data_IF_572529291922
#
_entry.id   IF_572529291922
#
_cell.length_a   1.000
_cell.length_b   1.000
_cell.length_c   1.000
_cell.angle_alpha   90.00
_cell.angle_beta   90.00
_cell.angle_gamma   90.00
#
_symmetry.space_group_name_H-M   'P 1'
#
loop_
_entity.id
_entity.type
_entity.pdbx_description
1 polymer ?
2 non-polymer ?
3 non-polymer ?
4 water ?
#
# COMPACT_ATOMS: atom_id res chain seq x y z
N UNK A 1 10.75 -24.43 6.02
CA UNK A 1 9.58 -23.74 5.44
C UNK A 1 9.23 -24.36 4.11
N UNK A 2 7.97 -24.37 3.69
CA UNK A 2 7.64 -24.82 2.33
C UNK A 2 8.19 -23.84 1.30
N UNK A 3 8.23 -24.24 0.06
CA UNK A 3 8.40 -23.34 -1.05
C UNK A 3 7.39 -22.21 -0.97
N UNK A 4 7.68 -21.01 -1.41
CA UNK A 4 6.73 -19.90 -1.28
C UNK A 4 5.35 -20.22 -1.82
N UNK A 5 5.20 -20.79 -3.00
CA UNK A 5 3.84 -21.06 -3.52
C UNK A 5 3.10 -22.02 -2.64
N UNK A 6 3.80 -23.03 -2.16
CA UNK A 6 3.19 -23.98 -1.26
C UNK A 6 2.75 -23.34 0.04
N UNK A 7 3.59 -22.42 0.57
CA UNK A 7 3.19 -21.74 1.78
C UNK A 7 1.98 -20.84 1.53
N UNK A 8 1.91 -20.18 0.38
CA UNK A 8 0.72 -19.34 0.11
C UNK A 8 -0.52 -20.19 0.09
N UNK A 9 -0.46 -21.36 -0.54
CA UNK A 9 -1.59 -22.26 -0.62
C UNK A 9 -1.99 -22.70 0.81
N UNK A 10 -1.00 -23.08 1.63
CA UNK A 10 -1.28 -23.45 3.01
C UNK A 10 -1.95 -22.35 3.80
N UNK A 11 -1.48 -21.12 3.58
CA UNK A 11 -2.10 -19.96 4.25
C UNK A 11 -3.53 -19.78 3.80
N UNK A 12 -3.79 -19.86 2.50
CA UNK A 12 -5.13 -19.66 1.98
C UNK A 12 -6.03 -20.72 2.62
N UNK A 13 -5.57 -21.96 2.72
CA UNK A 13 -6.32 -23.02 3.34
C UNK A 13 -6.59 -22.79 4.81
N UNK A 14 -5.57 -22.37 5.57
CA UNK A 14 -5.71 -22.15 6.99
C UNK A 14 -6.62 -20.96 7.22
N UNK A 15 -6.59 -19.93 6.41
CA UNK A 15 -7.39 -18.71 6.64
C UNK A 15 -8.83 -18.91 6.19
N UNK A 16 -9.06 -19.86 5.30
CA UNK A 16 -10.39 -20.07 4.77
C UNK A 16 -10.88 -18.79 4.14
N UNK A 17 -10.12 -18.12 3.32
CA UNK A 17 -10.38 -16.97 2.49
C UNK A 17 -9.46 -16.98 1.28
N UNK A 18 -9.58 -16.04 0.37
CA UNK A 18 -8.69 -15.98 -0.79
C UNK A 18 -7.49 -15.14 -0.42
N UNK A 19 -6.32 -15.63 -0.91
CA UNK A 19 -5.07 -14.92 -0.84
C UNK A 19 -4.67 -14.55 -2.26
N UNK A 20 -4.10 -13.38 -2.43
CA UNK A 20 -3.52 -12.90 -3.70
C UNK A 20 -2.11 -12.46 -3.42
N UNK A 21 -1.14 -12.84 -4.24
CA UNK A 21 0.25 -12.47 -3.99
C UNK A 21 1.04 -12.32 -5.27
N UNK A 22 1.94 -11.36 -5.27
CA UNK A 22 3.01 -11.25 -6.24
C UNK A 22 4.30 -10.94 -5.55
N UNK A 23 5.37 -11.52 -6.09
CA UNK A 23 6.75 -11.22 -5.78
C UNK A 23 7.40 -10.76 -7.09
N UNK A 24 7.89 -9.55 -7.15
CA UNK A 24 8.39 -8.95 -8.38
C UNK A 24 9.75 -8.34 -8.17
N UNK A 25 10.65 -8.51 -9.11
CA UNK A 25 11.94 -7.84 -9.04
C UNK A 25 11.77 -6.34 -9.24
N UNK A 26 12.23 -5.53 -8.27
CA UNK A 26 12.01 -4.07 -8.36
C UNK A 26 12.69 -3.50 -9.59
N UNK A 27 13.93 -3.92 -9.83
CA UNK A 27 14.68 -3.34 -10.93
C UNK A 27 14.11 -3.76 -12.28
N UNK A 28 13.85 -5.05 -12.49
CA UNK A 28 13.47 -5.48 -13.83
C UNK A 28 11.99 -5.62 -14.07
N UNK A 29 11.19 -5.79 -13.01
CA UNK A 29 9.78 -6.04 -13.17
C UNK A 29 9.44 -7.50 -13.38
N UNK A 30 10.39 -8.40 -13.40
CA UNK A 30 10.04 -9.80 -13.58
C UNK A 30 9.19 -10.28 -12.40
N UNK A 31 8.23 -11.11 -12.70
CA UNK A 31 7.38 -11.77 -11.71
C UNK A 31 7.99 -13.11 -11.34
N UNK A 32 8.30 -13.27 -10.07
CA UNK A 32 8.88 -14.50 -9.54
C UNK A 32 7.89 -15.45 -8.97
N UNK A 33 6.95 -15.00 -8.21
CA UNK A 33 5.91 -15.81 -7.59
C UNK A 33 4.60 -15.09 -7.86
N UNK A 34 3.59 -15.81 -8.20
CA UNK A 34 2.27 -15.24 -8.42
C UNK A 34 1.22 -16.24 -7.97
N UNK A 35 0.19 -15.71 -7.35
CA UNK A 35 -0.93 -16.53 -6.89
C UNK A 35 -2.17 -15.61 -6.93
N UNK A 36 -3.17 -16.00 -7.68
CA UNK A 36 -4.39 -15.23 -7.89
C UNK A 36 -4.01 -13.77 -8.25
N UNK A 37 -2.98 -13.66 -9.07
CA UNK A 37 -2.43 -12.31 -9.31
C UNK A 37 -3.31 -11.41 -10.15
N UNK A 38 -4.25 -11.97 -10.91
CA UNK A 38 -5.21 -11.18 -11.69
C UNK A 38 -6.60 -11.11 -11.07
N UNK A 39 -6.73 -11.58 -9.82
CA UNK A 39 -8.00 -11.46 -9.14
C UNK A 39 -8.03 -10.17 -8.32
N UNK A 40 -9.25 -9.66 -8.11
CA UNK A 40 -9.45 -8.40 -7.41
C UNK A 40 -9.47 -8.59 -5.90
N UNK A 41 -8.87 -7.63 -5.24
CA UNK A 41 -8.84 -7.51 -3.81
C UNK A 41 -9.03 -6.05 -3.41
N UNK A 42 -9.78 -5.80 -2.31
CA UNK A 42 -9.83 -4.44 -1.77
C UNK A 42 -8.44 -3.92 -1.41
N UNK A 43 -8.12 -2.67 -1.82
CA UNK A 43 -6.86 -2.08 -1.47
C UNK A 43 -6.77 -1.68 0.01
N UNK A 44 -7.85 -1.22 0.58
CA UNK A 44 -7.81 -0.64 1.91
C UNK A 44 -6.74 0.46 1.93
N UNK A 45 -6.01 0.55 3.04
CA UNK A 45 -5.11 1.66 3.20
C UNK A 45 -3.92 1.63 2.24
N UNK A 46 -3.67 0.48 1.60
CA UNK A 46 -2.58 0.41 0.64
C UNK A 46 -2.76 1.39 -0.50
N UNK A 47 -3.98 1.85 -0.77
CA UNK A 47 -4.19 2.82 -1.81
C UNK A 47 -3.38 4.10 -1.56
N UNK A 48 -3.06 4.38 -0.29
CA UNK A 48 -2.44 5.65 0.03
C UNK A 48 -1.10 5.86 -0.62
N UNK A 49 -0.40 4.78 -0.95
CA UNK A 49 0.88 4.94 -1.63
C UNK A 49 0.63 5.48 -3.06
N UNK A 50 -0.36 4.94 -3.74
CA UNK A 50 -0.72 5.45 -5.09
C UNK A 50 -1.21 6.88 -4.99
N UNK A 51 -2.02 7.19 -3.99
CA UNK A 51 -2.49 8.55 -3.75
C UNK A 51 -1.34 9.53 -3.68
N UNK A 52 -0.33 9.23 -2.87
CA UNK A 52 0.78 10.17 -2.74
C UNK A 52 1.64 10.16 -4.02
N UNK A 53 1.65 9.11 -4.79
CA UNK A 53 2.22 9.19 -6.12
C UNK A 53 1.54 10.23 -6.99
N UNK A 54 0.25 10.29 -6.93
CA UNK A 54 -0.53 11.27 -7.70
C UNK A 54 -0.24 12.68 -7.20
N UNK A 55 -0.11 12.84 -5.90
CA UNK A 55 0.30 14.15 -5.35
C UNK A 55 1.65 14.57 -5.86
N UNK A 56 2.62 13.65 -5.83
CA UNK A 56 3.97 13.97 -6.26
C UNK A 56 3.99 14.30 -7.75
N UNK A 57 3.16 13.63 -8.55
CA UNK A 57 3.08 13.95 -9.96
C UNK A 57 2.64 15.41 -10.15
N UNK A 58 1.69 15.84 -9.33
CA UNK A 58 1.30 17.25 -9.41
C UNK A 58 2.43 18.21 -9.01
N UNK A 59 3.19 17.85 -7.98
CA UNK A 59 4.33 18.67 -7.58
C UNK A 59 5.33 18.77 -8.72
N UNK A 60 5.65 17.66 -9.35
CA UNK A 60 6.58 17.69 -10.44
C UNK A 60 6.12 18.55 -11.60
N UNK A 61 4.80 18.59 -11.84
CA UNK A 61 4.22 19.38 -12.91
C UNK A 61 4.09 20.85 -12.59
N UNK A 62 4.41 21.24 -11.37
CA UNK A 62 4.33 22.65 -10.99
C UNK A 62 2.93 23.04 -10.53
N UNK A 63 2.11 22.06 -10.23
CA UNK A 63 0.70 22.26 -9.88
C UNK A 63 0.44 22.11 -8.39
N UNK A 64 1.45 21.77 -7.61
CA UNK A 64 1.30 21.48 -6.20
C UNK A 64 2.64 21.75 -5.56
N UNK A 65 2.65 22.01 -4.25
CA UNK A 65 3.87 22.05 -3.46
C UNK A 65 3.67 21.19 -2.24
N UNK A 66 4.65 20.39 -1.85
CA UNK A 66 4.55 19.65 -0.60
C UNK A 66 4.45 20.57 0.60
N UNK A 67 4.94 21.78 0.48
CA UNK A 67 4.89 22.76 1.57
C UNK A 67 3.53 23.38 1.77
N UNK A 68 2.61 23.27 0.79
CA UNK A 68 1.36 24.03 0.90
C UNK A 68 0.53 23.57 2.08
N UNK A 69 0.13 24.51 2.91
CA UNK A 69 -0.66 24.19 4.11
C UNK A 69 -2.13 24.04 3.76
N UNK A 70 -2.73 22.93 4.17
CA UNK A 70 -4.15 22.69 4.06
C UNK A 70 -4.78 22.94 5.42
N UNK A 71 -5.74 23.84 5.42
CA UNK A 71 -6.59 24.13 6.59
C UNK A 71 -7.82 23.26 6.52
N UNK A 72 -8.22 22.73 7.64
CA UNK A 72 -9.39 21.87 7.68
C UNK A 72 -10.12 22.03 9.02
N UNK A 73 -11.26 21.39 9.08
CA UNK A 73 -12.18 21.57 10.22
C UNK A 73 -12.56 20.20 10.80
N UNK A 74 -13.10 20.28 12.00
CA UNK A 74 -13.41 19.03 12.74
C UNK A 74 -14.40 18.19 12.02
N UNK A 75 -15.35 18.86 11.37
CA UNK A 75 -16.37 18.14 10.62
C UNK A 75 -15.76 17.35 9.50
N UNK A 76 -14.53 17.66 9.09
CA UNK A 76 -13.88 16.91 8.01
C UNK A 76 -13.30 15.59 8.48
N UNK A 77 -13.17 15.41 9.79
CA UNK A 77 -12.47 14.22 10.24
C UNK A 77 -13.35 12.99 10.23
N UNK A 78 -12.73 11.88 9.84
CA UNK A 78 -13.34 10.57 9.87
C UNK A 78 -12.60 9.69 10.88
N UNK A 79 -13.07 8.47 11.06
CA UNK A 79 -12.41 7.51 11.98
C UNK A 79 -10.94 7.33 11.61
N UNK A 80 -10.14 7.22 12.63
CA UNK A 80 -8.71 7.04 12.64
C UNK A 80 -7.98 8.26 12.10
N UNK A 81 -7.84 9.27 12.92
CA UNK A 81 -7.23 10.55 12.58
C UNK A 81 -6.16 10.88 13.60
N UNK A 82 -5.21 10.02 13.88
CA UNK A 82 -4.28 10.28 15.01
C UNK A 82 -3.40 11.49 14.86
N UNK A 83 -3.03 11.85 13.68
CA UNK A 83 -2.22 13.02 13.43
C UNK A 83 -3.10 14.20 13.16
N UNK A 84 -4.03 14.04 12.22
CA UNK A 84 -4.81 15.17 11.76
C UNK A 84 -5.69 15.74 12.87
N UNK A 85 -6.17 14.95 13.82
CA UNK A 85 -6.94 15.56 14.91
C UNK A 85 -6.14 16.57 15.70
N UNK A 86 -4.82 16.51 15.69
CA UNK A 86 -4.04 17.46 16.44
C UNK A 86 -3.82 18.81 15.77
N UNK A 87 -4.19 18.98 14.53
CA UNK A 87 -3.85 20.17 13.74
C UNK A 87 -5.02 20.92 13.18
N UNK A 88 -6.19 20.86 13.89
CA UNK A 88 -7.27 21.70 13.43
C UNK A 88 -6.97 23.14 13.32
N UNK A 89 -6.23 23.69 14.32
CA UNK A 89 -5.99 25.12 14.30
C UNK A 89 -4.79 25.47 13.48
N UNK A 90 -3.79 24.57 13.33
CA UNK A 90 -2.63 25.05 12.55
C UNK A 90 -2.45 24.40 11.20
N UNK A 91 -3.30 23.42 10.87
CA UNK A 91 -3.25 22.87 9.53
C UNK A 91 -2.10 21.90 9.36
N UNK A 92 -2.04 21.27 8.19
CA UNK A 92 -0.94 20.38 7.84
C UNK A 92 -0.55 20.62 6.42
N UNK A 93 0.76 20.52 6.12
CA UNK A 93 1.20 20.65 4.73
C UNK A 93 0.79 19.42 3.92
N UNK A 94 0.77 19.55 2.62
CA UNK A 94 0.52 18.41 1.74
C UNK A 94 1.50 17.30 2.03
N UNK A 95 2.77 17.62 2.17
CA UNK A 95 3.76 16.58 2.48
C UNK A 95 3.54 15.95 3.84
N UNK A 96 3.16 16.76 4.84
CA UNK A 96 2.85 16.21 6.17
C UNK A 96 1.64 15.29 6.11
N UNK A 97 0.68 15.64 5.25
CA UNK A 97 -0.50 14.79 5.07
C UNK A 97 -0.11 13.45 4.46
N UNK A 98 0.75 13.46 3.43
CA UNK A 98 1.23 12.18 2.88
C UNK A 98 1.99 11.39 3.95
N UNK A 99 2.81 12.03 4.75
CA UNK A 99 3.50 11.31 5.79
C UNK A 99 2.53 10.71 6.77
N UNK A 100 1.46 11.46 7.17
CA UNK A 100 0.47 10.93 8.08
C UNK A 100 -0.29 9.77 7.48
N UNK A 101 -0.70 9.91 6.22
CA UNK A 101 -1.45 8.88 5.55
C UNK A 101 -0.62 7.62 5.41
N UNK A 102 0.62 7.71 4.93
CA UNK A 102 1.39 6.51 4.69
C UNK A 102 2.01 5.94 5.96
N UNK A 103 2.55 6.80 6.84
CA UNK A 103 3.31 6.29 7.96
C UNK A 103 2.48 6.11 9.23
N UNK A 104 1.31 6.72 9.37
CA UNK A 104 0.50 6.67 10.55
C UNK A 104 -0.89 6.21 10.27
N UNK A 105 -1.21 5.85 9.04
CA UNK A 105 -2.55 5.43 8.64
C UNK A 105 -3.65 6.39 9.09
N UNK A 106 -3.43 7.62 8.77
CA UNK A 106 -4.43 8.65 9.09
C UNK A 106 -5.44 8.79 7.96
N UNK A 107 -6.66 8.42 8.23
CA UNK A 107 -7.72 8.42 7.22
C UNK A 107 -8.11 9.81 6.78
N UNK A 108 -8.18 10.75 7.72
CA UNK A 108 -8.60 12.11 7.33
C UNK A 108 -7.51 12.75 6.48
N UNK A 109 -6.25 12.47 6.76
CA UNK A 109 -5.17 12.96 5.94
C UNK A 109 -5.36 12.44 4.52
N UNK A 110 -5.67 11.15 4.40
CA UNK A 110 -5.90 10.58 3.06
C UNK A 110 -7.05 11.26 2.33
N UNK A 111 -8.16 11.54 3.03
CA UNK A 111 -9.27 12.25 2.39
C UNK A 111 -8.86 13.68 1.98
N UNK A 112 -8.11 14.40 2.79
CA UNK A 112 -7.68 15.75 2.41
C UNK A 112 -6.83 15.69 1.17
N UNK A 113 -5.95 14.68 1.09
CA UNK A 113 -5.11 14.49 -0.08
C UNK A 113 -5.95 14.12 -1.30
N UNK A 114 -6.94 13.22 -1.12
CA UNK A 114 -7.80 12.89 -2.22
C UNK A 114 -8.43 14.13 -2.83
N UNK A 115 -8.84 15.09 -1.99
CA UNK A 115 -9.46 16.33 -2.49
C UNK A 115 -8.45 17.12 -3.27
N UNK A 116 -7.17 17.03 -3.07
CA UNK A 116 -6.19 17.79 -3.83
C UNK A 116 -5.93 17.19 -5.18
N UNK A 117 -6.26 15.91 -5.43
CA UNK A 117 -5.95 15.20 -6.66
C UNK A 117 -7.19 14.89 -7.48
N UNK A 118 -8.32 15.51 -7.10
CA UNK A 118 -9.49 15.31 -7.90
C UNK A 118 -10.37 14.18 -7.44
N UNK A 119 -10.18 13.77 -6.18
CA UNK A 119 -11.04 12.76 -5.60
C UNK A 119 -10.72 11.35 -6.13
N UNK A 120 -11.53 10.37 -5.77
CA UNK A 120 -11.36 9.02 -6.34
C UNK A 120 -11.32 9.03 -7.84
N UNK A 121 -12.17 9.80 -8.52
CA UNK A 121 -12.12 9.83 -9.97
C UNK A 121 -10.78 10.37 -10.48
N UNK A 122 -10.22 11.39 -9.87
CA UNK A 122 -8.94 11.96 -10.19
C UNK A 122 -7.85 10.91 -9.98
N UNK A 123 -7.93 10.17 -8.88
CA UNK A 123 -6.90 9.16 -8.63
C UNK A 123 -6.99 8.03 -9.64
N UNK A 124 -8.18 7.62 -10.00
CA UNK A 124 -8.32 6.61 -11.04
C UNK A 124 -7.80 7.13 -12.37
N UNK A 125 -8.05 8.39 -12.70
CA UNK A 125 -7.53 8.95 -13.94
C UNK A 125 -6.01 8.91 -13.94
N UNK A 126 -5.39 9.19 -12.79
CA UNK A 126 -3.93 9.18 -12.67
C UNK A 126 -3.47 7.77 -12.93
N UNK A 127 -4.15 6.74 -12.32
CA UNK A 127 -3.78 5.37 -12.60
C UNK A 127 -3.79 5.06 -14.09
N UNK A 128 -4.83 5.49 -14.79
CA UNK A 128 -4.82 5.31 -16.24
C UNK A 128 -3.71 6.06 -16.92
N UNK A 129 -3.34 7.24 -16.50
CA UNK A 129 -2.25 8.03 -17.07
C UNK A 129 -0.93 7.29 -16.96
N UNK A 130 -0.78 6.43 -15.94
CA UNK A 130 0.45 5.68 -15.77
C UNK A 130 0.32 4.27 -16.29
N UNK A 131 -0.75 3.96 -17.00
CA UNK A 131 -0.92 2.66 -17.65
C UNK A 131 -1.49 1.55 -16.79
N UNK A 132 -2.08 1.91 -15.66
CA UNK A 132 -2.79 0.91 -14.83
C UNK A 132 -4.27 1.01 -15.19
N UNK A 133 -4.77 0.05 -15.98
CA UNK A 133 -6.16 0.08 -16.44
C UNK A 133 -7.04 -0.81 -15.61
N UNK A 134 -6.57 -1.28 -14.44
CA UNK A 134 -7.25 -2.24 -13.59
C UNK A 134 -7.60 -1.70 -12.22
N UNK A 135 -6.64 -1.16 -11.53
CA UNK A 135 -6.89 -0.59 -10.21
C UNK A 135 -7.89 0.57 -10.30
N UNK A 136 -8.76 0.65 -9.27
CA UNK A 136 -9.74 1.74 -9.32
C UNK A 136 -10.07 2.17 -7.87
N UNK A 137 -10.20 3.48 -7.70
CA UNK A 137 -10.72 4.01 -6.45
C UNK A 137 -12.02 4.70 -6.77
N UNK A 138 -13.01 4.39 -5.95
CA UNK A 138 -14.37 4.88 -6.14
C UNK A 138 -14.91 5.71 -4.99
N UNK A 139 -14.47 5.41 -3.78
CA UNK A 139 -15.00 6.03 -2.56
C UNK A 139 -13.87 6.61 -1.72
N UNK A 140 -14.28 7.36 -0.70
CA UNK A 140 -13.42 8.05 0.23
C UNK A 140 -13.25 7.20 1.48
N UNK A 141 -12.36 7.61 2.37
CA UNK A 141 -12.32 6.96 3.67
C UNK A 141 -13.53 7.32 4.50
N UNK A 142 -14.17 6.44 5.20
CA UNK A 142 -13.85 5.03 5.40
C UNK A 142 -14.64 4.04 4.56
N UNK A 143 -15.56 4.51 3.74
CA UNK A 143 -16.41 3.59 3.00
C UNK A 143 -15.62 2.71 2.04
N UNK A 144 -14.44 3.15 1.60
CA UNK A 144 -13.70 2.36 0.60
C UNK A 144 -13.26 1.03 1.15
N UNK A 145 -13.37 0.79 2.45
CA UNK A 145 -12.96 -0.46 3.09
C UNK A 145 -14.07 -1.48 3.19
N UNK A 146 -15.22 -1.27 2.58
CA UNK A 146 -16.43 -2.08 2.81
C UNK A 146 -16.20 -3.51 2.37
N UNK A 147 -15.40 -3.74 1.34
CA UNK A 147 -15.03 -5.09 0.93
C UNK A 147 -16.23 -5.98 0.69
N UNK A 148 -17.25 -5.49 0.01
CA UNK A 148 -18.40 -6.34 -0.39
C UNK A 148 -17.97 -7.43 -1.37
N UNK A 149 -18.44 -8.65 -1.17
CA UNK A 149 -18.15 -9.73 -2.12
C UNK A 149 -18.47 -9.39 -3.57
N UNK A 150 -17.53 -9.61 -4.51
CA UNK A 150 -17.70 -9.40 -5.93
C UNK A 150 -17.69 -7.97 -6.38
N UNK A 151 -17.69 -7.02 -5.45
CA UNK A 151 -17.77 -5.59 -5.79
C UNK A 151 -16.40 -5.18 -6.26
N UNK A 152 -16.31 -4.58 -7.44
CA UNK A 152 -15.06 -4.16 -7.98
C UNK A 152 -14.63 -2.78 -7.45
N UNK A 153 -15.48 -2.08 -6.69
CA UNK A 153 -15.09 -0.76 -6.27
C UNK A 153 -13.85 -0.81 -5.37
N UNK A 154 -12.93 0.11 -5.52
CA UNK A 154 -11.85 0.25 -4.53
C UNK A 154 -10.94 -0.97 -4.48
N UNK A 155 -10.76 -1.60 -5.63
CA UNK A 155 -9.96 -2.78 -5.73
C UNK A 155 -8.73 -2.59 -6.64
N UNK A 156 -7.78 -3.52 -6.44
CA UNK A 156 -6.65 -3.71 -7.32
C UNK A 156 -6.51 -5.20 -7.56
N UNK A 157 -5.48 -5.57 -8.31
CA UNK A 157 -5.03 -6.95 -8.35
C UNK A 157 -3.60 -7.00 -7.88
N UNK A 158 -3.12 -8.12 -7.38
CA UNK A 158 -1.70 -8.14 -6.98
C UNK A 158 -0.78 -7.74 -8.13
N UNK A 159 -1.02 -8.24 -9.33
CA UNK A 159 -0.17 -7.91 -10.45
C UNK A 159 -0.22 -6.43 -10.79
N UNK A 160 -1.40 -5.80 -10.76
CA UNK A 160 -1.48 -4.39 -11.12
C UNK A 160 -0.85 -3.53 -10.06
N UNK A 161 -1.11 -3.85 -8.80
CA UNK A 161 -0.52 -3.04 -7.74
C UNK A 161 1.00 -3.13 -7.75
N UNK A 162 1.54 -4.33 -7.92
CA UNK A 162 2.99 -4.44 -7.99
C UNK A 162 3.58 -3.61 -9.12
N UNK A 163 2.96 -3.76 -10.32
CA UNK A 163 3.48 -3.01 -11.49
C UNK A 163 3.38 -1.51 -11.26
N UNK A 164 2.28 -1.06 -10.68
CA UNK A 164 2.08 0.36 -10.39
C UNK A 164 3.06 0.89 -9.38
N UNK A 165 3.31 0.13 -8.31
CA UNK A 165 4.32 0.57 -7.35
C UNK A 165 5.69 0.67 -8.00
N UNK A 166 6.06 -0.28 -8.83
CA UNK A 166 7.32 -0.22 -9.54
C UNK A 166 7.36 1.02 -10.43
N UNK A 167 6.28 1.29 -11.14
CA UNK A 167 6.26 2.50 -11.99
C UNK A 167 6.47 3.76 -11.21
N UNK A 168 5.80 3.88 -10.05
CA UNK A 168 5.92 5.09 -9.25
C UNK A 168 7.30 5.26 -8.68
N UNK A 169 7.90 4.15 -8.21
CA UNK A 169 9.17 4.26 -7.52
C UNK A 169 10.34 4.38 -8.46
N UNK A 170 10.28 3.82 -9.67
CA UNK A 170 11.48 3.62 -10.47
C UNK A 170 11.45 4.03 -11.93
N UNK A 171 10.29 4.33 -12.48
CA UNK A 171 10.19 4.43 -13.95
C UNK A 171 10.48 5.79 -14.51
N UNK A 172 10.71 6.77 -13.74
CA UNK A 172 11.05 8.17 -14.08
C UNK A 172 9.81 8.90 -14.57
N UNK A 173 8.62 8.36 -14.27
CA UNK A 173 7.38 9.12 -14.36
C UNK A 173 7.35 10.22 -13.31
N UNK A 174 7.78 9.93 -12.11
CA UNK A 174 8.07 10.91 -11.07
C UNK A 174 9.53 11.33 -11.15
N UNK A 175 9.80 12.55 -10.74
CA UNK A 175 11.16 13.09 -10.66
C UNK A 175 12.02 12.31 -9.71
N UNK A 176 13.33 12.53 -9.80
CA UNK A 176 14.24 11.82 -8.90
C UNK A 176 13.92 12.12 -7.44
N UNK A 177 13.68 13.40 -7.11
CA UNK A 177 13.39 13.72 -5.72
C UNK A 177 12.04 13.18 -5.27
N UNK A 178 11.05 13.21 -6.18
CA UNK A 178 9.76 12.61 -5.84
C UNK A 178 9.82 11.10 -5.66
N UNK A 179 10.55 10.39 -6.50
CA UNK A 179 10.72 8.98 -6.28
C UNK A 179 11.34 8.70 -4.93
N UNK A 180 12.32 9.51 -4.58
CA UNK A 180 13.00 9.35 -3.29
C UNK A 180 12.05 9.62 -2.13
N UNK A 181 11.17 10.61 -2.27
CA UNK A 181 10.22 10.92 -1.22
C UNK A 181 9.23 9.80 -1.03
N UNK A 182 8.69 9.24 -2.10
CA UNK A 182 7.68 8.18 -1.95
C UNK A 182 8.26 7.00 -1.23
N UNK A 183 9.48 6.62 -1.67
CA UNK A 183 10.22 5.53 -1.02
C UNK A 183 10.40 5.81 0.45
N UNK A 184 10.82 7.01 0.79
CA UNK A 184 11.12 7.34 2.17
C UNK A 184 9.86 7.24 3.07
N UNK A 185 8.70 7.68 2.54
CA UNK A 185 7.48 7.53 3.30
C UNK A 185 7.21 6.07 3.63
N UNK A 186 7.43 5.16 2.67
CA UNK A 186 7.25 3.72 2.94
C UNK A 186 8.29 3.22 3.94
N UNK A 187 9.53 3.68 3.87
CA UNK A 187 10.54 3.29 4.80
C UNK A 187 10.13 3.64 6.22
N UNK A 188 9.46 4.81 6.35
CA UNK A 188 9.14 5.35 7.66
C UNK A 188 7.83 4.89 8.24
N UNK A 189 7.15 3.89 7.66
CA UNK A 189 5.90 3.40 8.21
C UNK A 189 6.03 3.04 9.68
N UNK A 190 5.23 3.65 10.52
CA UNK A 190 5.29 3.38 11.93
C UNK A 190 4.34 2.26 12.33
N UNK A 191 3.35 1.95 11.53
CA UNK A 191 2.31 1.00 11.91
C UNK A 191 2.84 -0.41 11.87
N UNK A 192 3.56 -0.81 10.83
CA UNK A 192 4.05 -2.17 10.69
C UNK A 192 5.56 -2.26 10.52
N UNK A 193 6.26 -1.21 10.14
CA UNK A 193 7.70 -1.29 9.83
C UNK A 193 8.51 -1.83 10.97
N UNK A 194 8.42 -1.19 12.16
CA UNK A 194 9.22 -1.68 13.27
C UNK A 194 8.87 -3.10 13.71
N UNK A 195 7.59 -3.48 13.66
CA UNK A 195 7.17 -4.84 13.96
C UNK A 195 7.80 -5.82 12.99
N UNK A 196 7.76 -5.51 11.69
CA UNK A 196 8.38 -6.38 10.71
C UNK A 196 9.89 -6.50 10.99
N UNK A 197 10.55 -5.39 11.26
CA UNK A 197 12.00 -5.44 11.51
C UNK A 197 12.33 -6.34 12.70
N UNK A 198 11.44 -6.35 13.69
CA UNK A 198 11.65 -7.17 14.88
C UNK A 198 11.67 -8.66 14.58
N UNK A 199 11.12 -9.12 13.47
CA UNK A 199 11.17 -10.52 13.11
C UNK A 199 11.97 -10.77 11.83
N UNK A 200 12.55 -9.74 11.20
CA UNK A 200 13.39 -9.99 10.03
C UNK A 200 14.83 -10.31 10.45
N UNK A 201 15.49 -11.21 9.74
CA UNK A 201 16.89 -11.43 10.03
C UNK A 201 17.66 -10.13 9.83
N UNK A 202 18.77 -10.00 10.56
CA UNK A 202 19.71 -8.92 10.29
C UNK A 202 20.04 -8.90 8.81
N UNK A 203 20.15 -7.69 8.28
CA UNK A 203 20.55 -7.49 6.90
C UNK A 203 19.45 -7.33 5.92
N UNK A 204 18.19 -7.55 6.32
CA UNK A 204 17.05 -7.46 5.39
C UNK A 204 16.40 -6.11 5.49
N UNK A 205 16.19 -5.47 4.35
CA UNK A 205 15.50 -4.22 4.12
C UNK A 205 13.99 -4.45 4.17
N UNK A 206 13.25 -3.53 4.79
CA UNK A 206 11.81 -3.47 4.60
C UNK A 206 11.33 -2.01 4.47
N UNK A 207 10.40 -1.82 3.56
CA UNK A 207 9.57 -0.61 3.48
C UNK A 207 8.16 -1.10 3.15
N UNK A 208 7.11 -0.43 3.63
CA UNK A 208 5.80 -1.06 3.52
C UNK A 208 4.69 -0.06 3.70
N UNK A 209 3.49 -0.48 3.28
CA UNK A 209 2.22 0.04 3.76
C UNK A 209 1.23 -1.13 3.92
N UNK A 210 0.55 -1.16 5.05
CA UNK A 210 -0.42 -2.20 5.36
C UNK A 210 -1.82 -1.62 5.35
N UNK A 211 -2.81 -2.49 5.25
CA UNK A 211 -4.19 -2.12 5.40
C UNK A 211 -5.03 -3.24 5.95
N UNK A 212 -6.21 -2.90 6.46
CA UNK A 212 -7.20 -3.85 6.95
C UNK A 212 -8.57 -3.27 6.63
N UNK A 213 -9.52 -4.19 6.44
CA UNK A 213 -10.89 -3.77 6.14
C UNK A 213 -11.87 -4.81 6.58
N UNK A 214 -13.10 -4.66 6.06
CA UNK A 214 -14.20 -5.53 6.50
C UNK A 214 -14.05 -6.92 5.97
N UNK A 215 -14.75 -7.86 6.57
CA UNK A 215 -14.82 -9.26 6.14
C UNK A 215 -13.46 -9.93 6.06
N UNK A 216 -12.59 -9.52 6.97
CA UNK A 216 -11.28 -10.08 7.10
C UNK A 216 -10.25 -9.48 6.15
N UNK A 217 -10.60 -8.52 5.36
CA UNK A 217 -9.64 -8.00 4.35
C UNK A 217 -8.40 -7.47 5.03
N UNK A 218 -7.23 -7.79 4.45
CA UNK A 218 -5.96 -7.43 5.04
C UNK A 218 -4.96 -7.37 3.92
N UNK A 219 -4.01 -6.45 3.92
CA UNK A 219 -3.02 -6.41 2.85
C UNK A 219 -1.77 -5.74 3.28
N UNK A 220 -0.75 -5.98 2.45
CA UNK A 220 0.53 -5.32 2.56
C UNK A 220 1.14 -5.14 1.18
N UNK A 221 1.70 -3.97 0.95
CA UNK A 221 2.55 -3.70 -0.19
C UNK A 221 3.92 -3.37 0.39
N UNK A 222 4.94 -4.01 -0.09
CA UNK A 222 6.24 -3.91 0.54
C UNK A 222 7.40 -4.02 -0.45
N UNK A 223 8.52 -3.47 -0.02
CA UNK A 223 9.83 -3.64 -0.64
C UNK A 223 10.68 -4.43 0.34
N UNK A 224 11.34 -5.49 -0.12
CA UNK A 224 12.06 -6.42 0.70
C UNK A 224 13.33 -6.85 0.02
N UNK A 225 14.42 -7.03 0.77
CA UNK A 225 15.57 -7.73 0.15
C UNK A 225 16.68 -7.85 1.13
N UNK A 226 17.62 -8.75 0.82
CA UNK A 226 18.85 -8.95 1.59
C UNK A 226 19.87 -7.86 1.32
N UNK A 227 20.89 -7.87 2.13
CA UNK A 227 22.04 -6.99 1.97
C UNK A 227 21.63 -5.54 1.96
N UNK A 228 20.57 -5.27 2.77
CA UNK A 228 20.13 -3.90 3.04
C UNK A 228 19.66 -3.18 1.80
N UNK A 229 19.17 -3.91 0.84
CA UNK A 229 18.69 -3.38 -0.45
C UNK A 229 17.27 -3.80 -0.76
N UNK A 230 16.49 -2.88 -1.29
CA UNK A 230 15.13 -3.12 -1.74
C UNK A 230 15.09 -3.88 -3.04
N UNK A 231 15.16 -5.21 -2.99
CA UNK A 231 15.33 -6.03 -4.18
C UNK A 231 14.00 -6.35 -4.87
N UNK A 232 12.95 -6.61 -4.10
CA UNK A 232 11.71 -7.11 -4.61
C UNK A 232 10.52 -6.34 -4.02
N UNK A 233 9.51 -6.20 -4.85
CA UNK A 233 8.15 -5.80 -4.41
C UNK A 233 7.43 -7.06 -4.04
N UNK A 234 6.79 -7.06 -2.90
CA UNK A 234 5.91 -8.16 -2.47
C UNK A 234 4.59 -7.52 -2.12
N UNK A 235 3.54 -8.03 -2.75
CA UNK A 235 2.16 -7.57 -2.53
C UNK A 235 1.35 -8.79 -2.08
N UNK A 236 0.74 -8.73 -0.92
CA UNK A 236 -0.13 -9.79 -0.42
C UNK A 236 -1.45 -9.20 0.03
N UNK A 237 -2.54 -9.73 -0.46
CA UNK A 237 -3.89 -9.35 -0.04
C UNK A 237 -4.62 -10.63 0.43
N UNK A 238 -5.41 -10.46 1.46
CA UNK A 238 -6.31 -11.47 2.00
C UNK A 238 -7.73 -10.89 1.93
N UNK A 239 -8.70 -11.76 1.62
CA UNK A 239 -10.09 -11.31 1.67
C UNK A 239 -11.00 -12.47 2.06
N UNK A 240 -12.17 -12.11 2.61
CA UNK A 240 -13.25 -13.06 2.92
C UNK A 240 -12.75 -14.15 3.82
N UNK A 241 -12.02 -13.87 4.88
CA UNK A 241 -11.56 -14.78 5.88
C UNK A 241 -12.10 -14.36 7.24
N UNK A 242 -12.56 -15.31 8.06
CA UNK A 242 -13.00 -15.01 9.43
C UNK A 242 -11.88 -14.99 10.46
N UNK A 243 -10.63 -15.14 10.05
CA UNK A 243 -9.54 -15.33 10.98
C UNK A 243 -9.25 -14.10 11.80
N UNK A 244 -8.74 -14.32 13.00
CA UNK A 244 -8.27 -13.25 13.83
C UNK A 244 -7.21 -12.42 13.08
N UNK A 245 -7.12 -11.14 13.49
CA UNK A 245 -6.03 -10.30 12.97
C UNK A 245 -4.66 -10.96 13.24
N UNK A 246 -4.48 -11.50 14.44
CA UNK A 246 -3.19 -12.12 14.75
C UNK A 246 -2.88 -13.25 13.77
N UNK A 247 -3.88 -14.08 13.47
CA UNK A 247 -3.62 -15.18 12.56
C UNK A 247 -3.36 -14.68 11.16
N UNK A 248 -4.09 -13.65 10.72
CA UNK A 248 -3.79 -13.10 9.39
C UNK A 248 -2.36 -12.60 9.35
N UNK A 249 -1.93 -11.89 10.38
CA UNK A 249 -0.56 -11.37 10.47
C UNK A 249 0.44 -12.50 10.43
N UNK A 250 0.18 -13.55 11.19
CA UNK A 250 1.09 -14.69 11.24
C UNK A 250 1.18 -15.40 9.91
N UNK A 251 0.09 -15.54 9.18
CA UNK A 251 0.16 -16.18 7.87
C UNK A 251 0.94 -15.37 6.89
N UNK A 252 0.75 -14.02 6.92
CA UNK A 252 1.56 -13.17 6.07
C UNK A 252 3.05 -13.29 6.46
N UNK A 253 3.33 -13.33 7.72
CA UNK A 253 4.72 -13.52 8.18
C UNK A 253 5.24 -14.89 7.70
N UNK A 254 4.45 -15.94 7.71
CA UNK A 254 4.87 -17.22 7.24
C UNK A 254 5.20 -17.24 5.77
N UNK A 255 4.42 -16.50 4.96
CA UNK A 255 4.80 -16.33 3.54
C UNK A 255 6.13 -15.63 3.44
N UNK A 256 6.36 -14.58 4.22
CA UNK A 256 7.65 -13.92 4.29
C UNK A 256 8.78 -14.87 4.64
N UNK A 257 8.58 -15.74 5.64
CA UNK A 257 9.62 -16.68 6.00
C UNK A 257 9.98 -17.56 4.84
N UNK A 258 8.96 -18.06 4.14
CA UNK A 258 9.20 -18.96 2.98
C UNK A 258 9.99 -18.22 1.93
N UNK A 259 9.65 -16.95 1.66
CA UNK A 259 10.44 -16.17 0.69
C UNK A 259 11.88 -16.04 1.10
N UNK A 260 12.12 -15.70 2.36
CA UNK A 260 13.50 -15.54 2.84
C UNK A 260 14.29 -16.81 2.73
N UNK A 261 13.70 -17.98 3.05
CA UNK A 261 14.38 -19.25 3.03
C UNK A 261 14.53 -19.82 1.67
N UNK A 262 13.87 -19.32 0.68
CA UNK A 262 13.98 -19.75 -0.72
C UNK A 262 14.19 -18.55 -1.63
N UNK A 263 15.11 -17.67 -1.26
CA UNK A 263 15.20 -16.39 -1.95
C UNK A 263 15.77 -16.44 -3.34
N UNK A 264 16.70 -17.36 -3.63
CA UNK A 264 17.37 -17.41 -4.95
C UNK A 264 16.61 -18.12 -6.07
N UNK A 265 15.66 -17.39 -6.63
CA UNK A 265 14.80 -17.77 -7.74
C UNK A 265 14.80 -16.62 -8.76
#
# INVERSE_FOLDING_TARGET
SPQPLEQIKLSESQLSGRVGMIEMDLASGRTLTAWRADERFPMMSTFKVVLCGAVLARVDAGDEQLERKIHYRQQDLVDYSPVSEKHLADGMTVGELCAAAITMSDNSAANLLLATVGGPAGLTAFLRQIGDNVTRLDRWETELNEALPGDARDTTTPASMAATLRKLLTSQRLSARSQRQLLQWMVDDRVAGPLIRSVLPAGWFIADKTGAGERGARGIVALLGPNNKAERIVVIYLRDTPASMAERNQQIAGIGAALIEHWQR
#
